data_IF_002975307142
#
_entry.id   IF_002975307142
#
_cell.length_a   1.000
_cell.length_b   1.000
_cell.length_c   1.000
_cell.angle_alpha   90.00
_cell.angle_beta   90.00
_cell.angle_gamma   90.00
#
_symmetry.space_group_name_H-M   'P 1'
#
loop_
_entity.id
_entity.type
_entity.pdbx_description
1 polymer ?
2 non-polymer ?
3 non-polymer ?
4 water ?
#
# COMPACT_ATOMS: atom_id res chain seq x y z
N UNK A 1 22.56 4.89 16.63
CA UNK A 1 21.63 5.20 17.70
C UNK A 1 20.36 4.35 17.56
N UNK A 2 19.59 4.27 18.63
CA UNK A 2 18.45 3.37 18.70
C UNK A 2 17.30 3.94 17.86
N UNK A 3 16.70 3.08 17.03
CA UNK A 3 15.43 3.43 16.40
C UNK A 3 14.37 3.62 17.49
N UNK A 4 13.39 4.47 17.22
CA UNK A 4 12.25 4.63 18.13
C UNK A 4 11.00 4.27 17.35
N UNK A 5 10.22 3.33 17.89
CA UNK A 5 8.95 2.91 17.29
C UNK A 5 7.80 3.27 18.20
N UNK A 6 6.87 4.09 17.69
CA UNK A 6 5.62 4.38 18.37
C UNK A 6 4.56 3.39 17.90
N UNK A 7 4.06 2.56 18.82
CA UNK A 7 3.24 1.40 18.48
C UNK A 7 2.11 1.24 19.48
N UNK A 8 1.13 0.39 19.15
CA UNK A 8 0.10 -0.01 20.10
C UNK A 8 0.12 -1.52 20.25
N UNK A 9 -0.18 -1.98 21.46
CA UNK A 9 0.04 -3.37 21.85
C UNK A 9 -0.88 -4.35 21.13
N UNK A 10 -2.03 -3.89 20.61
CA UNK A 10 -3.00 -4.78 20.00
C UNK A 10 -3.22 -4.49 18.51
N UNK A 11 -2.32 -3.73 17.87
CA UNK A 11 -2.52 -3.34 16.50
C UNK A 11 -1.66 -4.09 15.51
N UNK A 12 -2.27 -4.84 14.59
CA UNK A 12 -1.50 -5.68 13.66
C UNK A 12 -0.40 -4.92 12.91
N UNK A 13 -0.63 -3.67 12.46
CA UNK A 13 0.48 -2.99 11.75
C UNK A 13 1.69 -2.75 12.65
N UNK A 14 1.44 -2.43 13.91
CA UNK A 14 2.50 -2.30 14.92
C UNK A 14 3.23 -3.62 15.12
N UNK A 15 2.47 -4.72 15.27
CA UNK A 15 3.08 -6.03 15.50
C UNK A 15 3.99 -6.40 14.36
N UNK A 16 3.56 -6.13 13.12
CA UNK A 16 4.35 -6.51 11.96
C UNK A 16 5.70 -5.80 11.96
N UNK A 17 5.72 -4.51 12.28
CA UNK A 17 6.98 -3.79 12.29
C UNK A 17 7.89 -4.34 13.38
N UNK A 18 7.33 -4.64 14.55
CA UNK A 18 8.14 -5.19 15.63
C UNK A 18 8.75 -6.52 15.23
N UNK A 19 7.96 -7.40 14.60
CA UNK A 19 8.48 -8.70 14.17
C UNK A 19 9.64 -8.54 13.19
N UNK A 20 9.52 -7.63 12.23
CA UNK A 20 10.61 -7.39 11.29
C UNK A 20 11.87 -6.87 11.98
N UNK A 21 11.72 -5.88 12.88
CA UNK A 21 12.88 -5.38 13.62
C UNK A 21 13.56 -6.49 14.41
N UNK A 22 12.76 -7.36 15.03
CA UNK A 22 13.30 -8.47 15.81
C UNK A 22 13.95 -9.50 14.91
N UNK A 23 13.29 -9.85 13.80
CA UNK A 23 13.85 -10.84 12.87
C UNK A 23 15.17 -10.36 12.29
N UNK A 24 15.28 -9.08 12.00
CA UNK A 24 16.50 -8.49 11.42
C UNK A 24 17.52 -8.11 12.47
N UNK A 25 17.20 -8.32 13.76
CA UNK A 25 18.08 -7.95 14.87
C UNK A 25 18.49 -6.48 14.81
N UNK A 26 17.54 -5.61 14.49
CA UNK A 26 17.76 -4.17 14.51
C UNK A 26 17.28 -3.66 15.87
N UNK A 27 18.15 -3.12 16.71
CA UNK A 27 17.70 -2.68 18.04
C UNK A 27 16.85 -1.42 17.95
N UNK A 28 15.86 -1.33 18.84
CA UNK A 28 14.98 -0.17 18.86
C UNK A 28 14.39 0.02 20.25
N UNK A 29 13.93 1.25 20.49
CA UNK A 29 13.14 1.58 21.66
C UNK A 29 11.66 1.56 21.29
N UNK A 30 10.86 0.88 22.11
CA UNK A 30 9.43 0.75 21.91
C UNK A 30 8.70 1.78 22.78
N UNK A 31 7.84 2.58 22.16
CA UNK A 31 6.97 3.50 22.88
C UNK A 31 5.55 3.04 22.68
N UNK A 32 4.91 2.56 23.74
CA UNK A 32 3.53 2.09 23.68
C UNK A 32 2.61 3.29 23.75
N UNK A 33 1.96 3.62 22.63
CA UNK A 33 1.12 4.81 22.55
C UNK A 33 -0.16 4.58 23.32
N UNK A 34 -0.55 5.56 24.14
CA UNK A 34 -1.76 5.45 24.96
C UNK A 34 -2.97 5.78 24.10
N UNK A 35 -3.51 4.74 23.44
CA UNK A 35 -4.64 4.95 22.53
C UNK A 35 -5.86 5.47 23.29
N UNK A 36 -6.17 4.86 24.44
CA UNK A 36 -7.30 5.31 25.23
C UNK A 36 -7.22 6.76 25.67
N UNK A 37 -6.01 7.25 25.96
CA UNK A 37 -5.83 8.66 26.32
C UNK A 37 -5.78 9.58 25.11
N UNK A 38 -5.78 9.03 23.90
CA UNK A 38 -5.73 9.84 22.70
C UNK A 38 -4.36 10.34 22.33
N UNK A 39 -3.30 9.66 22.77
CA UNK A 39 -1.95 10.17 22.59
C UNK A 39 -1.62 10.35 21.11
N UNK A 40 -2.15 9.49 20.24
CA UNK A 40 -1.90 9.59 18.81
C UNK A 40 -2.62 10.77 18.15
N UNK A 41 -3.47 11.50 18.89
CA UNK A 41 -4.21 12.62 18.32
C UNK A 41 -3.59 13.97 18.68
N UNK A 42 -2.50 14.01 19.43
CA UNK A 42 -1.93 15.28 19.83
C UNK A 42 -1.08 15.91 18.72
N UNK A 43 -0.80 17.21 18.87
CA UNK A 43 0.05 17.90 17.91
C UNK A 43 1.47 17.38 17.94
N UNK A 44 1.99 16.98 19.12
CA UNK A 44 3.34 16.43 19.16
C UNK A 44 3.43 15.15 18.36
N UNK A 45 2.42 14.28 18.48
CA UNK A 45 2.40 13.06 17.68
C UNK A 45 2.29 13.40 16.20
N UNK A 46 1.49 14.42 15.86
CA UNK A 46 1.34 14.81 14.47
C UNK A 46 2.63 15.41 13.89
N UNK A 47 3.54 15.93 14.72
CA UNK A 47 4.86 16.31 14.23
C UNK A 47 5.57 15.12 13.58
N UNK A 48 5.35 13.91 14.11
CA UNK A 48 5.95 12.71 13.55
C UNK A 48 5.08 12.11 12.44
N UNK A 49 3.77 12.05 12.66
CA UNK A 49 2.85 11.48 11.69
C UNK A 49 1.62 12.37 11.53
N UNK A 50 1.59 13.22 10.53
CA UNK A 50 0.39 14.06 10.31
C UNK A 50 -0.88 13.26 10.05
N UNK A 51 -0.78 11.97 9.70
CA UNK A 51 -1.95 11.13 9.52
C UNK A 51 -2.58 10.68 10.85
N UNK A 52 -1.89 10.85 11.98
CA UNK A 52 -2.45 10.55 13.30
C UNK A 52 -2.78 9.08 13.45
N UNK A 53 -1.95 8.22 12.86
CA UNK A 53 -2.15 6.80 12.95
C UNK A 53 -0.90 6.15 13.54
N UNK A 54 -1.08 4.90 13.96
CA UNK A 54 -0.05 4.12 14.63
C UNK A 54 0.22 2.90 13.76
N UNK A 55 1.49 2.52 13.50
CA UNK A 55 2.72 3.05 14.10
C UNK A 55 3.40 4.19 13.35
N UNK A 56 4.42 4.77 13.98
CA UNK A 56 5.33 5.69 13.30
C UNK A 56 6.72 5.42 13.82
N UNK A 57 7.70 5.47 12.90
CA UNK A 57 9.10 5.24 13.22
C UNK A 57 9.84 6.57 13.30
N UNK A 58 10.73 6.69 14.29
CA UNK A 58 11.66 7.81 14.38
C UNK A 58 13.08 7.25 14.32
N UNK A 59 13.74 7.41 13.16
CA UNK A 59 15.11 6.91 12.96
C UNK A 59 16.01 8.15 12.97
N UNK A 60 16.47 8.50 14.16
CA UNK A 60 17.37 9.64 14.38
C UNK A 60 16.87 10.90 13.66
N UNK A 61 15.56 11.16 13.81
CA UNK A 61 14.93 12.36 13.29
C UNK A 61 14.20 12.18 11.99
N UNK A 62 14.38 11.06 11.30
CA UNK A 62 13.61 10.72 10.12
C UNK A 62 12.32 10.06 10.58
N UNK A 63 11.19 10.73 10.37
CA UNK A 63 9.87 10.24 10.77
C UNK A 63 9.19 9.55 9.60
N UNK A 64 8.87 8.27 9.76
CA UNK A 64 8.27 7.49 8.69
C UNK A 64 7.05 6.75 9.23
N UNK A 65 5.86 7.07 8.69
CA UNK A 65 4.66 6.30 9.00
C UNK A 65 4.35 5.35 7.84
N UNK A 66 3.17 4.70 7.91
CA UNK A 66 2.72 3.61 7.04
C UNK A 66 3.56 2.35 7.25
N UNK A 67 2.96 1.35 7.91
CA UNK A 67 3.72 0.18 8.34
C UNK A 67 4.37 -0.56 7.16
N UNK A 68 3.70 -0.60 5.99
CA UNK A 68 4.34 -1.27 4.85
C UNK A 68 5.62 -0.54 4.43
N UNK A 69 5.58 0.80 4.40
CA UNK A 69 6.78 1.57 4.04
C UNK A 69 7.86 1.42 5.12
N UNK A 70 7.45 1.33 6.39
CA UNK A 70 8.42 1.12 7.46
C UNK A 70 9.11 -0.23 7.30
N UNK A 71 8.32 -1.28 7.00
CA UNK A 71 8.89 -2.60 6.76
C UNK A 71 9.93 -2.55 5.63
N UNK A 72 9.57 -1.92 4.52
CA UNK A 72 10.50 -1.82 3.39
C UNK A 72 11.77 -1.05 3.77
N UNK A 73 11.62 0.01 4.56
CA UNK A 73 12.74 0.89 4.88
C UNK A 73 13.74 0.18 5.79
N UNK A 74 13.25 -0.51 6.82
CA UNK A 74 14.15 -1.20 7.75
C UNK A 74 15.01 -2.20 7.00
N UNK A 75 14.42 -2.90 6.03
CA UNK A 75 15.18 -3.84 5.22
C UNK A 75 16.15 -3.13 4.28
N UNK A 76 15.67 -2.13 3.54
CA UNK A 76 16.51 -1.39 2.60
C UNK A 76 17.69 -0.72 3.30
N UNK A 77 17.45 -0.11 4.46
CA UNK A 77 18.53 0.64 5.10
C UNK A 77 19.46 -0.25 5.90
N UNK A 78 18.93 -1.21 6.68
CA UNK A 78 19.79 -1.94 7.60
C UNK A 78 20.15 -3.35 7.18
N UNK A 79 19.39 -4.01 6.31
CA UNK A 79 19.73 -5.36 5.86
C UNK A 79 19.44 -5.53 4.38
N UNK A 80 20.08 -4.74 3.51
CA UNK A 80 19.74 -4.81 2.08
C UNK A 80 19.96 -6.18 1.45
N UNK A 81 20.91 -6.97 1.93
CA UNK A 81 21.08 -8.29 1.37
C UNK A 81 20.22 -9.38 1.96
N UNK A 82 19.27 -9.05 2.88
CA UNK A 82 18.52 -10.09 3.56
C UNK A 82 17.44 -10.69 2.65
N UNK A 83 17.28 -12.02 2.68
CA UNK A 83 16.16 -12.65 1.98
C UNK A 83 14.80 -12.26 2.54
N UNK A 84 14.74 -11.58 3.69
CA UNK A 84 13.45 -11.11 4.17
C UNK A 84 12.86 -10.06 3.22
N UNK A 85 13.67 -9.45 2.37
CA UNK A 85 13.17 -8.53 1.34
C UNK A 85 14.09 -8.66 0.14
N UNK A 86 13.83 -9.63 -0.74
CA UNK A 86 14.74 -9.91 -1.85
C UNK A 86 14.95 -8.70 -2.76
N UNK A 87 16.14 -8.61 -3.32
CA UNK A 87 16.48 -7.54 -4.25
C UNK A 87 16.15 -7.87 -5.71
N UNK A 88 16.00 -9.15 -6.03
CA UNK A 88 15.61 -9.51 -7.39
C UNK A 88 14.27 -8.86 -7.73
N UNK A 89 14.18 -8.10 -8.83
CA UNK A 89 12.95 -7.34 -9.10
C UNK A 89 11.66 -8.16 -9.07
N UNK A 90 11.64 -9.33 -9.72
CA UNK A 90 10.44 -10.15 -9.72
C UNK A 90 10.11 -10.65 -8.32
N UNK A 91 11.10 -11.22 -7.62
CA UNK A 91 10.86 -11.69 -6.26
C UNK A 91 10.43 -10.55 -5.34
N UNK A 92 11.04 -9.37 -5.53
CA UNK A 92 10.67 -8.20 -4.74
C UNK A 92 9.23 -7.78 -5.03
N UNK A 93 8.82 -7.89 -6.30
CA UNK A 93 7.46 -7.51 -6.67
C UNK A 93 6.42 -8.40 -6.01
N UNK A 94 6.71 -9.70 -5.84
CA UNK A 94 5.76 -10.56 -5.14
C UNK A 94 5.60 -10.11 -3.70
N UNK A 95 6.71 -9.75 -3.04
CA UNK A 95 6.63 -9.22 -1.69
C UNK A 95 5.82 -7.93 -1.66
N UNK A 96 6.16 -6.99 -2.55
CA UNK A 96 5.45 -5.71 -2.61
C UNK A 96 3.97 -5.92 -2.87
N UNK A 97 3.63 -6.84 -3.77
CA UNK A 97 2.22 -7.13 -4.03
C UNK A 97 1.52 -7.59 -2.76
N UNK A 98 2.11 -8.57 -2.06
CA UNK A 98 1.46 -9.12 -0.89
C UNK A 98 1.27 -8.07 0.21
N UNK A 99 2.20 -7.11 0.32
CA UNK A 99 2.05 -6.00 1.25
C UNK A 99 0.84 -5.13 0.85
N UNK A 100 0.76 -4.77 -0.44
CA UNK A 100 -0.36 -3.98 -0.91
C UNK A 100 -1.68 -4.74 -0.72
N UNK A 101 -1.69 -6.04 -1.04
CA UNK A 101 -2.89 -6.86 -0.90
C UNK A 101 -3.38 -6.89 0.54
N UNK A 102 -2.45 -6.98 1.51
CA UNK A 102 -2.89 -6.92 2.90
C UNK A 102 -3.55 -5.59 3.22
N UNK A 103 -2.93 -4.50 2.77
CA UNK A 103 -3.41 -3.16 3.11
C UNK A 103 -4.73 -2.85 2.40
N UNK A 104 -4.83 -3.20 1.12
CA UNK A 104 -5.99 -2.82 0.32
C UNK A 104 -7.20 -3.72 0.54
N UNK A 105 -6.99 -4.97 0.96
CA UNK A 105 -8.02 -6.00 0.82
C UNK A 105 -8.09 -6.96 2.00
N UNK A 106 -7.01 -7.70 2.26
CA UNK A 106 -7.06 -8.79 3.23
C UNK A 106 -7.33 -8.26 4.63
N UNK A 107 -6.45 -7.36 5.11
CA UNK A 107 -6.67 -6.76 6.42
C UNK A 107 -7.94 -5.92 6.44
N UNK A 108 -8.24 -5.23 5.34
CA UNK A 108 -9.40 -4.35 5.28
C UNK A 108 -10.69 -5.15 5.49
N UNK A 109 -10.82 -6.28 4.80
CA UNK A 109 -12.03 -7.10 4.90
C UNK A 109 -12.06 -7.88 6.20
N UNK A 110 -10.92 -8.46 6.60
CA UNK A 110 -10.92 -9.31 7.80
C UNK A 110 -11.18 -8.47 9.04
N UNK A 111 -10.49 -7.32 9.17
CA UNK A 111 -10.62 -6.51 10.37
C UNK A 111 -12.01 -5.90 10.49
N UNK A 112 -12.64 -5.55 9.37
CA UNK A 112 -14.01 -5.03 9.43
C UNK A 112 -14.94 -6.03 10.12
N UNK A 113 -14.66 -7.32 9.95
CA UNK A 113 -15.50 -8.34 10.56
C UNK A 113 -15.00 -8.75 11.95
N UNK A 114 -13.71 -9.05 12.10
CA UNK A 114 -13.23 -9.59 13.38
C UNK A 114 -13.31 -8.55 14.48
N UNK A 115 -13.21 -7.28 14.15
CA UNK A 115 -13.65 -6.21 15.04
C UNK A 115 -15.17 -6.06 14.96
N UNK A 124 -21.13 -7.38 12.63
CA UNK A 124 -20.88 -8.57 11.83
C UNK A 124 -22.13 -8.92 11.04
N UNK A 125 -22.01 -8.90 9.72
CA UNK A 125 -23.13 -9.05 8.80
C UNK A 125 -22.86 -10.20 7.84
N UNK A 126 -23.91 -10.72 7.20
CA UNK A 126 -23.68 -11.74 6.15
C UNK A 126 -22.71 -11.30 5.06
N UNK A 127 -22.77 -10.05 4.62
CA UNK A 127 -21.87 -9.61 3.56
C UNK A 127 -20.45 -9.47 4.09
N UNK A 128 -20.29 -9.03 5.34
CA UNK A 128 -18.96 -8.97 5.92
C UNK A 128 -18.33 -10.34 6.08
N UNK A 129 -19.14 -11.33 6.48
CA UNK A 129 -18.67 -12.70 6.56
C UNK A 129 -18.28 -13.23 5.18
N UNK A 130 -19.10 -12.93 4.16
CA UNK A 130 -18.75 -13.32 2.80
C UNK A 130 -17.43 -12.72 2.36
N UNK A 131 -17.19 -11.46 2.76
CA UNK A 131 -15.97 -10.79 2.32
C UNK A 131 -14.74 -11.35 3.04
N UNK A 132 -14.90 -11.82 4.28
CA UNK A 132 -13.81 -12.56 4.92
C UNK A 132 -13.45 -13.78 4.09
N UNK A 133 -14.47 -14.53 3.68
CA UNK A 133 -14.19 -15.77 2.93
C UNK A 133 -13.57 -15.47 1.57
N UNK A 134 -13.95 -14.35 0.94
CA UNK A 134 -13.34 -14.02 -0.35
C UNK A 134 -11.87 -13.68 -0.18
N UNK A 135 -11.51 -12.95 0.89
CA UNK A 135 -10.11 -12.64 1.16
C UNK A 135 -9.30 -13.90 1.43
N UNK A 136 -9.85 -14.79 2.26
CA UNK A 136 -9.18 -16.06 2.48
C UNK A 136 -9.03 -16.82 1.17
N UNK A 137 -10.09 -16.81 0.35
CA UNK A 137 -10.03 -17.56 -0.90
C UNK A 137 -8.96 -17.00 -1.83
N UNK A 138 -8.80 -15.68 -1.86
CA UNK A 138 -7.77 -15.07 -2.70
C UNK A 138 -6.38 -15.43 -2.20
N UNK A 139 -6.14 -15.31 -0.89
CA UNK A 139 -4.82 -15.68 -0.38
C UNK A 139 -4.56 -17.16 -0.57
N UNK A 140 -5.58 -18.00 -0.36
CA UNK A 140 -5.45 -19.42 -0.67
C UNK A 140 -5.09 -19.63 -2.13
N UNK A 141 -5.70 -18.84 -3.02
CA UNK A 141 -5.39 -18.94 -4.45
C UNK A 141 -3.94 -18.58 -4.72
N UNK A 142 -3.47 -17.47 -4.11
CA UNK A 142 -2.09 -17.06 -4.33
C UNK A 142 -1.11 -18.14 -3.85
N UNK A 143 -1.37 -18.72 -2.68
CA UNK A 143 -0.49 -19.76 -2.15
C UNK A 143 -0.48 -20.99 -3.04
N UNK A 144 -1.64 -21.33 -3.62
CA UNK A 144 -1.73 -22.47 -4.54
C UNK A 144 -0.92 -22.22 -5.80
N UNK A 145 -1.01 -21.01 -6.36
CA UNK A 145 -0.35 -20.74 -7.62
C UNK A 145 1.16 -20.63 -7.47
N UNK A 146 1.63 -19.98 -6.39
CA UNK A 146 3.07 -19.94 -6.17
C UNK A 146 3.58 -21.28 -5.66
N UNK A 147 2.72 -22.09 -5.04
CA UNK A 147 3.13 -23.37 -4.45
C UNK A 147 4.31 -23.18 -3.51
N UNK A 148 4.26 -22.11 -2.72
CA UNK A 148 5.33 -21.77 -1.79
C UNK A 148 4.87 -21.99 -0.35
N UNK A 149 5.86 -22.20 0.52
CA UNK A 149 5.55 -22.42 1.93
C UNK A 149 5.17 -21.11 2.62
N UNK A 150 5.63 -19.98 2.12
CA UNK A 150 5.34 -18.67 2.70
C UNK A 150 4.63 -17.80 1.66
N UNK A 151 4.26 -16.58 2.08
CA UNK A 151 3.33 -15.78 1.28
C UNK A 151 3.94 -15.30 -0.03
N UNK A 152 5.24 -15.07 -0.07
CA UNK A 152 5.87 -14.55 -1.28
C UNK A 152 7.05 -15.38 -1.78
N UNK A 153 7.42 -16.44 -1.08
CA UNK A 153 8.62 -17.20 -1.40
C UNK A 153 8.59 -18.47 -0.58
N UNK A 154 9.57 -19.34 -0.82
CA UNK A 154 9.76 -20.53 0.01
C UNK A 154 10.53 -20.22 1.27
N UNK A 155 10.72 -18.95 1.59
CA UNK A 155 11.30 -18.50 2.84
C UNK A 155 10.47 -17.33 3.34
N UNK A 156 10.60 -17.06 4.65
CA UNK A 156 9.92 -15.94 5.27
C UNK A 156 10.37 -14.61 4.67
N UNK A 157 9.40 -13.71 4.41
CA UNK A 157 9.70 -12.35 3.98
C UNK A 157 8.83 -11.37 4.76
N UNK A 158 9.10 -10.06 4.60
CA UNK A 158 8.28 -9.07 5.29
C UNK A 158 6.82 -9.14 4.84
N UNK A 159 6.53 -9.76 3.69
CA UNK A 159 5.14 -9.92 3.27
C UNK A 159 4.37 -10.80 4.25
N UNK A 160 5.06 -11.71 4.94
CA UNK A 160 4.35 -12.64 5.80
C UNK A 160 3.75 -11.96 7.03
N UNK A 161 4.47 -11.00 7.62
CA UNK A 161 4.03 -10.47 8.92
C UNK A 161 2.67 -9.79 8.86
N UNK A 162 2.39 -8.88 7.92
CA UNK A 162 1.05 -8.29 7.91
C UNK A 162 -0.04 -9.33 7.68
N UNK A 163 0.21 -10.32 6.82
CA UNK A 163 -0.81 -11.35 6.58
C UNK A 163 -0.97 -12.25 7.81
N UNK A 164 0.13 -12.60 8.47
CA UNK A 164 0.05 -13.38 9.71
C UNK A 164 -0.83 -12.66 10.72
N UNK A 165 -0.56 -11.37 10.93
CA UNK A 165 -1.27 -10.63 11.97
C UNK A 165 -2.72 -10.32 11.60
N UNK A 166 -3.03 -10.18 10.30
CA UNK A 166 -4.44 -10.14 9.92
C UNK A 166 -5.12 -11.46 10.26
N UNK A 167 -4.47 -12.59 9.91
CA UNK A 167 -5.05 -13.91 10.15
C UNK A 167 -5.20 -14.19 11.64
N UNK A 168 -4.27 -13.67 12.45
CA UNK A 168 -4.33 -13.83 13.89
C UNK A 168 -5.64 -13.29 14.45
N UNK A 169 -6.19 -12.24 13.85
CA UNK A 169 -7.44 -11.70 14.37
C UNK A 169 -8.62 -12.65 14.12
N UNK A 170 -8.52 -13.52 13.11
CA UNK A 170 -9.53 -14.56 12.96
C UNK A 170 -9.41 -15.57 14.11
N UNK A 171 -8.19 -16.03 14.39
CA UNK A 171 -8.02 -16.94 15.53
C UNK A 171 -8.50 -16.29 16.82
N UNK A 172 -8.28 -14.99 16.97
CA UNK A 172 -8.69 -14.30 18.20
C UNK A 172 -10.19 -14.42 18.45
N UNK A 173 -11.00 -14.49 17.39
CA UNK A 173 -12.44 -14.60 17.54
C UNK A 173 -12.94 -16.03 17.32
N UNK A 174 -12.03 -17.01 17.32
CA UNK A 174 -12.36 -18.43 17.14
C UNK A 174 -13.01 -18.69 15.80
N UNK A 175 -12.60 -17.95 14.78
CA UNK A 175 -13.08 -18.12 13.41
C UNK A 175 -12.36 -19.31 12.80
N UNK A 176 -13.12 -20.33 12.40
CA UNK A 176 -12.52 -21.52 11.79
C UNK A 176 -12.20 -21.24 10.33
N UNK A 177 -10.91 -21.27 9.99
CA UNK A 177 -10.48 -21.08 8.61
C UNK A 177 -9.71 -22.30 8.12
N UNK A 178 -9.94 -23.47 8.75
CA UNK A 178 -9.20 -24.68 8.41
C UNK A 178 -9.54 -25.21 7.02
N UNK A 179 -10.73 -24.86 6.50
CA UNK A 179 -11.08 -25.22 5.13
C UNK A 179 -10.06 -24.69 4.12
N UNK A 180 -9.39 -23.59 4.46
CA UNK A 180 -8.34 -23.00 3.62
C UNK A 180 -7.03 -23.70 3.95
N UNK A 181 -6.80 -24.82 3.25
CA UNK A 181 -5.77 -25.77 3.63
C UNK A 181 -4.40 -25.12 3.72
N UNK A 182 -4.02 -24.36 2.67
CA UNK A 182 -2.68 -23.81 2.61
C UNK A 182 -2.51 -22.65 3.59
N UNK A 183 -3.54 -21.82 3.77
CA UNK A 183 -3.44 -20.77 4.79
C UNK A 183 -3.23 -21.39 6.16
N UNK A 184 -4.05 -22.39 6.51
CA UNK A 184 -3.94 -23.00 7.84
C UNK A 184 -2.55 -23.59 8.08
N UNK A 185 -2.00 -24.31 7.09
CA UNK A 185 -0.66 -24.85 7.26
C UNK A 185 0.38 -23.74 7.38
N UNK A 186 0.31 -22.74 6.50
CA UNK A 186 1.25 -21.62 6.55
C UNK A 186 1.22 -20.93 7.89
N UNK A 187 0.02 -20.61 8.38
CA UNK A 187 -0.14 -19.88 9.63
C UNK A 187 0.41 -20.70 10.81
N UNK A 188 0.06 -21.98 10.88
CA UNK A 188 0.50 -22.78 12.01
C UNK A 188 1.99 -23.13 11.92
N UNK A 189 2.49 -23.37 10.71
CA UNK A 189 3.93 -23.55 10.52
C UNK A 189 4.71 -22.33 10.98
N UNK A 190 4.16 -21.13 10.80
CA UNK A 190 4.84 -19.92 11.26
C UNK A 190 5.08 -19.98 12.76
N UNK A 191 4.04 -20.35 13.53
CA UNK A 191 4.19 -20.45 14.97
C UNK A 191 5.31 -21.41 15.36
N UNK A 192 5.41 -22.54 14.67
CA UNK A 192 6.37 -23.56 15.07
C UNK A 192 7.78 -23.19 14.63
N UNK A 193 7.92 -22.60 13.44
CA UNK A 193 9.25 -22.28 12.94
C UNK A 193 9.81 -21.00 13.57
N UNK A 194 8.95 -20.08 13.99
CA UNK A 194 9.38 -18.77 14.50
C UNK A 194 8.63 -18.44 15.80
N UNK A 195 8.89 -19.20 16.86
CA UNK A 195 8.11 -19.00 18.09
C UNK A 195 8.31 -17.65 18.74
N UNK A 196 9.53 -17.09 18.68
CA UNK A 196 9.78 -15.77 19.24
C UNK A 196 8.97 -14.69 18.52
N UNK A 197 8.93 -14.76 17.19
CA UNK A 197 8.11 -13.82 16.43
C UNK A 197 6.63 -14.03 16.69
N UNK A 198 6.19 -15.29 16.76
CA UNK A 198 4.78 -15.54 17.05
C UNK A 198 4.40 -15.05 18.43
N UNK A 199 5.33 -15.05 19.40
CA UNK A 199 5.01 -14.52 20.72
C UNK A 199 4.55 -13.06 20.65
N UNK A 200 5.07 -12.29 19.69
CA UNK A 200 4.61 -10.92 19.51
C UNK A 200 3.14 -10.91 19.09
N UNK A 201 2.79 -11.76 18.12
CA UNK A 201 1.38 -11.86 17.69
C UNK A 201 0.51 -12.39 18.83
N UNK A 202 1.02 -13.38 19.57
CA UNK A 202 0.18 -14.05 20.57
C UNK A 202 -0.16 -13.12 21.72
N UNK A 203 0.78 -12.26 22.13
CA UNK A 203 0.47 -11.33 23.20
C UNK A 203 -0.66 -10.38 22.80
N UNK A 204 -0.67 -9.92 21.55
CA UNK A 204 -1.80 -9.11 21.10
C UNK A 204 -3.07 -9.94 21.00
N UNK A 205 -2.96 -11.19 20.52
CA UNK A 205 -4.15 -12.02 20.38
C UNK A 205 -4.88 -12.16 21.70
N UNK A 206 -4.13 -12.35 22.79
CA UNK A 206 -4.77 -12.47 24.10
C UNK A 206 -5.45 -11.17 24.51
N UNK A 207 -4.90 -10.02 24.09
CA UNK A 207 -5.60 -8.76 24.37
C UNK A 207 -6.87 -8.63 23.54
N UNK A 208 -6.80 -9.00 22.26
CA UNK A 208 -7.96 -8.90 21.39
C UNK A 208 -9.05 -9.86 21.84
N UNK A 209 -8.66 -11.03 22.33
CA UNK A 209 -9.63 -11.99 22.85
C UNK A 209 -10.40 -11.44 24.03
N UNK A 210 -9.74 -10.62 24.86
CA UNK A 210 -10.41 -9.97 25.97
C UNK A 210 -11.31 -8.82 25.48
N UNK B 1 6.81 -4.90 -27.75
CA UNK B 1 6.15 -4.62 -26.49
C UNK B 1 5.32 -5.82 -26.03
N UNK B 2 6.00 -6.91 -25.69
CA UNK B 2 5.31 -8.11 -25.17
C UNK B 2 4.78 -7.87 -23.77
N UNK B 3 5.08 -6.73 -23.15
CA UNK B 3 4.53 -6.36 -21.86
C UNK B 3 3.10 -5.87 -22.04
N UNK B 4 2.16 -6.41 -21.27
CA UNK B 4 0.74 -6.15 -21.47
C UNK B 4 0.13 -5.56 -20.21
N UNK B 5 -0.60 -4.46 -20.37
CA UNK B 5 -1.30 -3.82 -19.24
C UNK B 5 -2.80 -3.86 -19.47
N UNK B 6 -3.51 -4.50 -18.57
CA UNK B 6 -4.97 -4.49 -18.55
C UNK B 6 -5.44 -3.33 -17.67
N UNK B 7 -6.13 -2.37 -18.28
CA UNK B 7 -6.40 -1.08 -17.65
C UNK B 7 -7.80 -0.62 -18.00
N UNK B 8 -8.29 0.42 -17.31
CA UNK B 8 -9.56 1.06 -17.64
C UNK B 8 -9.32 2.55 -17.84
N UNK B 9 -10.03 3.12 -18.80
CA UNK B 9 -9.75 4.46 -19.32
C UNK B 9 -9.98 5.58 -18.32
N UNK B 10 -10.79 5.36 -17.28
CA UNK B 10 -11.12 6.41 -16.34
C UNK B 10 -10.64 6.10 -14.93
N UNK B 11 -9.72 5.15 -14.76
CA UNK B 11 -9.33 4.69 -13.45
C UNK B 11 -7.96 5.18 -13.03
N UNK B 12 -7.90 5.97 -11.96
CA UNK B 12 -6.62 6.58 -11.55
C UNK B 12 -5.49 5.58 -11.37
N UNK B 13 -5.72 4.37 -10.82
CA UNK B 13 -4.59 3.43 -10.70
C UNK B 13 -4.04 2.98 -12.05
N UNK B 14 -4.93 2.79 -13.02
CA UNK B 14 -4.51 2.48 -14.39
C UNK B 14 -3.71 3.64 -14.99
N UNK B 15 -4.20 4.87 -14.83
CA UNK B 15 -3.52 6.04 -15.39
C UNK B 15 -2.11 6.15 -14.84
N UNK B 16 -1.96 5.89 -13.55
CA UNK B 16 -0.64 6.05 -12.91
C UNK B 16 0.37 5.08 -13.52
N UNK B 17 -0.05 3.83 -13.74
CA UNK B 17 0.86 2.85 -14.32
C UNK B 17 1.21 3.25 -15.75
N UNK B 18 0.24 3.76 -16.50
CA UNK B 18 0.56 4.16 -17.88
C UNK B 18 1.54 5.32 -17.90
N UNK B 19 1.35 6.31 -17.03
CA UNK B 19 2.28 7.44 -16.97
C UNK B 19 3.69 6.98 -16.65
N UNK B 20 3.84 6.06 -15.68
CA UNK B 20 5.16 5.54 -15.36
C UNK B 20 5.79 4.81 -16.56
N UNK B 21 5.01 3.95 -17.23
CA UNK B 21 5.54 3.23 -18.39
C UNK B 21 5.98 4.20 -19.48
N UNK B 22 5.19 5.26 -19.70
CA UNK B 22 5.53 6.25 -20.71
C UNK B 22 6.75 7.06 -20.29
N UNK B 23 6.79 7.50 -19.02
CA UNK B 23 7.94 8.28 -18.55
C UNK B 23 9.24 7.47 -18.62
N UNK B 24 9.15 6.18 -18.36
CA UNK B 24 10.33 5.32 -18.38
C UNK B 24 10.67 4.81 -19.78
N UNK B 25 9.83 5.12 -20.76
CA UNK B 25 10.01 4.65 -22.14
C UNK B 25 10.03 3.12 -22.22
N UNK B 26 9.19 2.47 -21.43
CA UNK B 26 9.04 1.02 -21.48
C UNK B 26 7.87 0.72 -22.41
N UNK B 27 8.09 0.02 -23.53
CA UNK B 27 6.99 -0.23 -24.47
C UNK B 27 6.02 -1.26 -23.91
N UNK B 28 4.73 -1.07 -24.20
CA UNK B 28 3.73 -2.00 -23.71
C UNK B 28 2.52 -1.99 -24.63
N UNK B 29 1.75 -3.06 -24.56
CA UNK B 29 0.44 -3.16 -25.21
C UNK B 29 -0.64 -2.86 -24.17
N UNK B 30 -1.56 -1.96 -24.52
CA UNK B 30 -2.68 -1.57 -23.67
C UNK B 30 -3.92 -2.38 -24.02
N UNK B 31 -4.52 -2.99 -23.02
CA UNK B 31 -5.81 -3.68 -23.17
C UNK B 31 -6.82 -2.93 -22.34
N UNK B 32 -7.79 -2.32 -23.01
CA UNK B 32 -8.87 -1.59 -22.35
C UNK B 32 -9.89 -2.62 -21.87
N UNK B 33 -10.00 -2.77 -20.56
CA UNK B 33 -10.89 -3.78 -20.00
C UNK B 33 -12.31 -3.24 -20.08
N UNK B 34 -13.25 -4.09 -20.52
CA UNK B 34 -14.64 -3.65 -20.71
C UNK B 34 -15.34 -3.74 -19.36
N UNK B 35 -15.28 -2.64 -18.59
CA UNK B 35 -15.84 -2.62 -17.25
C UNK B 35 -17.36 -2.78 -17.27
N UNK B 36 -18.03 -2.08 -18.19
CA UNK B 36 -19.48 -2.19 -18.29
C UNK B 36 -19.96 -3.59 -18.61
N UNK B 37 -19.18 -4.33 -19.42
CA UNK B 37 -19.52 -5.71 -19.74
C UNK B 37 -19.03 -6.70 -18.69
N UNK B 38 -18.30 -6.24 -17.67
CA UNK B 38 -17.87 -7.12 -16.60
C UNK B 38 -16.65 -7.96 -16.91
N UNK B 39 -15.80 -7.50 -17.82
CA UNK B 39 -14.67 -8.32 -18.26
C UNK B 39 -13.70 -8.61 -17.11
N UNK B 40 -13.56 -7.68 -16.17
CA UNK B 40 -12.68 -7.93 -15.03
C UNK B 40 -13.23 -8.97 -14.06
N UNK B 41 -14.46 -9.44 -14.25
CA UNK B 41 -15.07 -10.40 -13.34
C UNK B 41 -15.02 -11.84 -13.85
N UNK B 42 -14.47 -12.07 -15.05
CA UNK B 42 -14.45 -13.42 -15.59
C UNK B 42 -13.31 -14.26 -15.01
N UNK B 43 -13.43 -15.59 -15.17
CA UNK B 43 -12.38 -16.48 -14.68
C UNK B 43 -11.07 -16.30 -15.44
N UNK B 44 -11.14 -15.98 -16.75
CA UNK B 44 -9.91 -15.71 -17.49
C UNK B 44 -9.16 -14.52 -16.90
N UNK B 45 -9.90 -13.45 -16.57
CA UNK B 45 -9.25 -12.31 -15.93
C UNK B 45 -8.71 -12.68 -14.56
N UNK B 46 -9.46 -13.49 -13.81
CA UNK B 46 -9.00 -13.92 -12.49
C UNK B 46 -7.76 -14.82 -12.57
N UNK B 47 -7.52 -15.49 -13.70
CA UNK B 47 -6.24 -16.17 -13.88
C UNK B 47 -5.06 -15.22 -13.72
N UNK B 48 -5.24 -13.97 -14.13
CA UNK B 48 -4.21 -12.96 -14.00
C UNK B 48 -4.27 -12.25 -12.65
N UNK B 49 -5.47 -11.89 -12.20
CA UNK B 49 -5.65 -11.15 -10.94
C UNK B 49 -6.82 -11.76 -10.17
N UNK B 50 -6.55 -12.67 -9.24
CA UNK B 50 -7.65 -13.26 -8.45
C UNK B 50 -8.42 -12.22 -7.64
N UNK B 51 -7.90 -11.01 -7.47
CA UNK B 51 -8.62 -9.95 -6.79
C UNK B 51 -9.69 -9.29 -7.66
N UNK B 52 -9.69 -9.54 -8.98
CA UNK B 52 -10.73 -9.04 -9.88
C UNK B 52 -10.75 -7.53 -9.95
N UNK B 53 -9.58 -6.90 -9.87
CA UNK B 53 -9.51 -5.45 -9.94
C UNK B 53 -8.60 -5.06 -11.08
N UNK B 54 -8.71 -3.79 -11.45
CA UNK B 54 -7.95 -3.22 -12.58
C UNK B 54 -7.03 -2.14 -12.00
N UNK B 55 -5.75 -2.04 -12.41
CA UNK B 55 -5.09 -2.80 -13.49
C UNK B 55 -4.41 -4.11 -13.09
N UNK B 56 -3.98 -4.86 -14.11
CA UNK B 56 -3.06 -5.99 -13.90
C UNK B 56 -2.06 -5.99 -15.05
N UNK B 57 -0.80 -6.30 -14.72
CA UNK B 57 0.29 -6.36 -15.68
C UNK B 57 0.60 -7.82 -16.01
N UNK B 58 0.83 -8.09 -17.30
CA UNK B 58 1.34 -9.38 -17.75
C UNK B 58 2.71 -9.14 -18.39
N UNK B 59 3.77 -9.55 -17.69
CA UNK B 59 5.15 -9.41 -18.17
C UNK B 59 5.62 -10.82 -18.51
N UNK B 60 5.45 -11.21 -19.78
CA UNK B 60 5.92 -12.50 -20.27
C UNK B 60 5.40 -13.64 -19.39
N UNK B 61 4.16 -13.52 -18.93
CA UNK B 61 3.54 -14.53 -18.10
C UNK B 61 3.66 -14.31 -16.61
N UNK B 62 4.40 -13.29 -16.18
CA UNK B 62 4.39 -12.85 -14.79
C UNK B 62 3.23 -11.89 -14.62
N UNK B 63 2.21 -12.31 -13.87
CA UNK B 63 1.01 -11.52 -13.62
C UNK B 63 1.15 -10.77 -12.31
N UNK B 64 1.07 -9.44 -12.37
CA UNK B 64 1.25 -8.62 -11.18
C UNK B 64 0.12 -7.60 -11.10
N UNK B 65 -0.70 -7.71 -10.05
CA UNK B 65 -1.72 -6.69 -9.77
C UNK B 65 -1.20 -5.76 -8.67
N UNK B 66 -2.09 -4.87 -8.17
CA UNK B 66 -1.82 -3.76 -7.26
C UNK B 66 -0.95 -2.70 -7.93
N UNK B 67 -1.57 -1.56 -8.28
CA UNK B 67 -0.87 -0.55 -9.09
C UNK B 67 0.40 -0.02 -8.42
N UNK B 68 0.41 0.12 -7.08
CA UNK B 68 1.64 0.55 -6.40
C UNK B 68 2.77 -0.46 -6.62
N UNK B 69 2.47 -1.74 -6.47
CA UNK B 69 3.49 -2.76 -6.71
C UNK B 69 3.92 -2.80 -8.17
N UNK B 70 2.98 -2.58 -9.09
CA UNK B 70 3.33 -2.51 -10.51
C UNK B 70 4.28 -1.35 -10.77
N UNK B 71 4.00 -0.18 -10.18
CA UNK B 71 4.88 0.98 -10.32
C UNK B 71 6.29 0.65 -9.83
N UNK B 72 6.39 0.03 -8.66
CA UNK B 72 7.71 -0.32 -8.11
C UNK B 72 8.43 -1.33 -9.00
N UNK B 73 7.70 -2.28 -9.56
CA UNK B 73 8.31 -3.35 -10.35
C UNK B 73 8.84 -2.83 -11.67
N UNK B 74 8.07 -1.97 -12.34
CA UNK B 74 8.52 -1.43 -13.62
C UNK B 74 9.85 -0.68 -13.45
N UNK B 75 10.00 0.06 -12.35
CA UNK B 75 11.25 0.76 -12.08
C UNK B 75 12.36 -0.21 -11.69
N UNK B 76 12.10 -1.10 -10.74
CA UNK B 76 13.12 -2.05 -10.28
C UNK B 76 13.63 -2.92 -11.41
N UNK B 77 12.75 -3.37 -12.30
CA UNK B 77 13.16 -4.30 -13.34
C UNK B 77 13.78 -3.60 -14.53
N UNK B 78 13.16 -2.52 -15.02
CA UNK B 78 13.62 -1.94 -16.28
C UNK B 78 14.42 -0.66 -16.15
N UNK B 79 14.32 0.09 -15.07
CA UNK B 79 15.12 1.32 -14.91
C UNK B 79 15.61 1.46 -13.48
N UNK B 80 16.40 0.49 -12.99
CA UNK B 80 16.78 0.53 -11.56
C UNK B 80 17.58 1.74 -11.16
N UNK B 81 18.33 2.33 -12.08
CA UNK B 81 19.04 3.54 -11.74
C UNK B 81 18.27 4.84 -11.92
N UNK B 82 16.94 4.78 -12.24
CA UNK B 82 16.22 6.01 -12.56
C UNK B 82 15.86 6.79 -11.29
N UNK B 83 15.97 8.12 -11.33
CA UNK B 83 15.51 8.94 -10.21
C UNK B 83 14.00 8.90 -10.01
N UNK B 84 13.24 8.32 -10.95
CA UNK B 84 11.81 8.14 -10.74
C UNK B 84 11.53 7.20 -9.56
N UNK B 85 12.50 6.38 -9.18
CA UNK B 85 12.38 5.53 -7.98
C UNK B 85 13.77 5.40 -7.37
N UNK B 86 14.18 6.37 -6.56
CA UNK B 86 15.55 6.38 -6.04
C UNK B 86 15.90 5.11 -5.27
N UNK B 87 17.19 4.76 -5.32
CA UNK B 87 17.68 3.58 -4.62
C UNK B 87 18.15 3.88 -3.21
N UNK B 88 18.45 5.14 -2.90
CA UNK B 88 18.86 5.49 -1.55
C UNK B 88 17.74 5.12 -0.58
N UNK B 89 18.03 4.37 0.48
CA UNK B 89 16.93 3.87 1.34
C UNK B 89 16.02 4.94 1.88
N UNK B 90 16.55 6.06 2.39
CA UNK B 90 15.69 7.12 2.92
C UNK B 90 14.86 7.76 1.81
N UNK B 91 15.49 8.11 0.69
CA UNK B 91 14.74 8.71 -0.40
C UNK B 91 13.69 7.73 -0.94
N UNK B 92 14.04 6.44 -0.99
CA UNK B 92 13.09 5.43 -1.44
C UNK B 92 11.92 5.30 -0.48
N UNK B 93 12.21 5.40 0.83
CA UNK B 93 11.15 5.31 1.84
C UNK B 93 10.13 6.42 1.70
N UNK B 94 10.58 7.64 1.36
CA UNK B 94 9.62 8.73 1.15
C UNK B 94 8.70 8.41 -0.01
N UNK B 95 9.24 7.88 -1.11
CA UNK B 95 8.41 7.44 -2.22
C UNK B 95 7.43 6.35 -1.77
N UNK B 96 7.96 5.31 -1.11
CA UNK B 96 7.10 4.21 -0.65
C UNK B 96 6.01 4.73 0.27
N UNK B 97 6.35 5.66 1.15
CA UNK B 97 5.35 6.22 2.05
C UNK B 97 4.23 6.91 1.27
N UNK B 98 4.62 7.76 0.32
CA UNK B 98 3.62 8.51 -0.42
C UNK B 98 2.72 7.58 -1.24
N UNK B 99 3.26 6.46 -1.72
CA UNK B 99 2.44 5.45 -2.39
C UNK B 99 1.42 4.85 -1.43
N UNK B 100 1.88 4.46 -0.23
CA UNK B 100 0.98 3.90 0.77
C UNK B 100 -0.07 4.92 1.20
N UNK B 101 0.35 6.17 1.38
CA UNK B 101 -0.55 7.25 1.81
C UNK B 101 -1.65 7.48 0.78
N UNK B 102 -1.31 7.41 -0.51
CA UNK B 102 -2.37 7.52 -1.52
C UNK B 102 -3.35 6.36 -1.42
N UNK B 103 -2.84 5.14 -1.29
CA UNK B 103 -3.69 3.96 -1.26
C UNK B 103 -4.54 3.92 0.00
N UNK B 104 -3.93 4.23 1.15
CA UNK B 104 -4.61 4.04 2.43
C UNK B 104 -5.57 5.18 2.77
N UNK B 105 -5.32 6.40 2.29
CA UNK B 105 -5.99 7.57 2.83
C UNK B 105 -6.41 8.58 1.76
N UNK B 106 -5.43 9.08 1.00
CA UNK B 106 -5.68 10.22 0.11
C UNK B 106 -6.69 9.85 -0.97
N UNK B 107 -6.38 8.82 -1.76
CA UNK B 107 -7.32 8.36 -2.78
C UNK B 107 -8.60 7.80 -2.16
N UNK B 108 -8.46 7.11 -1.02
CA UNK B 108 -9.62 6.51 -0.36
C UNK B 108 -10.65 7.57 0.02
N UNK B 109 -10.18 8.67 0.63
CA UNK B 109 -11.08 9.74 1.07
C UNK B 109 -11.57 10.58 -0.10
N UNK B 110 -10.65 10.97 -0.99
CA UNK B 110 -11.04 11.85 -2.09
C UNK B 110 -12.04 11.15 -3.00
N UNK B 111 -11.77 9.90 -3.38
CA UNK B 111 -12.61 9.21 -4.34
C UNK B 111 -13.98 8.87 -3.73
N UNK B 112 -14.04 8.62 -2.42
CA UNK B 112 -15.35 8.42 -1.80
C UNK B 112 -16.24 9.62 -2.01
N UNK B 113 -15.66 10.82 -2.05
CA UNK B 113 -16.45 12.01 -2.24
C UNK B 113 -16.66 12.33 -3.73
N UNK B 114 -15.58 12.32 -4.52
CA UNK B 114 -15.72 12.67 -5.94
C UNK B 114 -16.47 11.59 -6.73
N UNK B 115 -16.78 10.44 -6.14
CA UNK B 115 -17.63 9.43 -6.74
C UNK B 115 -18.96 9.30 -5.99
N UNK B 116 -19.93 8.70 -6.67
CA UNK B 116 -21.24 8.38 -6.09
C UNK B 116 -21.92 9.58 -5.44
N UNK B 123 -24.63 10.66 -1.30
CA UNK B 123 -23.33 10.07 -0.98
C UNK B 123 -22.31 11.15 -0.63
N UNK B 124 -22.46 12.34 -1.20
CA UNK B 124 -21.62 13.47 -0.82
C UNK B 124 -22.20 14.08 0.46
N UNK B 125 -21.50 13.91 1.57
CA UNK B 125 -21.97 14.25 2.90
C UNK B 125 -21.03 15.26 3.54
N UNK B 126 -21.50 15.99 4.57
CA UNK B 126 -20.60 16.85 5.34
C UNK B 126 -19.34 16.15 5.85
N UNK B 127 -19.46 14.91 6.32
CA UNK B 127 -18.27 14.25 6.84
C UNK B 127 -17.33 13.84 5.71
N UNK B 128 -17.90 13.42 4.56
CA UNK B 128 -17.05 13.10 3.42
C UNK B 128 -16.31 14.31 2.90
N UNK B 129 -16.98 15.46 2.89
CA UNK B 129 -16.31 16.71 2.50
C UNK B 129 -15.22 17.06 3.49
N UNK B 130 -15.47 16.89 4.79
CA UNK B 130 -14.44 17.15 5.79
C UNK B 130 -13.24 16.25 5.57
N UNK B 131 -13.48 14.99 5.22
CA UNK B 131 -12.38 14.06 5.05
C UNK B 131 -11.56 14.38 3.80
N UNK B 132 -12.19 14.93 2.75
CA UNK B 132 -11.43 15.44 1.63
C UNK B 132 -10.47 16.53 2.10
N UNK B 133 -10.97 17.46 2.91
CA UNK B 133 -10.11 18.55 3.36
C UNK B 133 -9.01 18.06 4.29
N UNK B 134 -9.27 17.01 5.09
CA UNK B 134 -8.21 16.47 5.93
C UNK B 134 -7.10 15.84 5.09
N UNK B 135 -7.47 15.14 4.00
CA UNK B 135 -6.47 14.53 3.13
C UNK B 135 -5.63 15.59 2.43
N UNK B 136 -6.29 16.63 1.89
CA UNK B 136 -5.56 17.74 1.32
C UNK B 136 -4.65 18.38 2.36
N UNK B 137 -5.15 18.57 3.59
CA UNK B 137 -4.35 19.19 4.62
C UNK B 137 -3.11 18.37 4.94
N UNK B 138 -3.25 17.04 4.96
CA UNK B 138 -2.11 16.17 5.26
C UNK B 138 -1.09 16.23 4.13
N UNK B 139 -1.54 16.17 2.87
CA UNK B 139 -0.58 16.27 1.77
C UNK B 139 0.09 17.65 1.74
N UNK B 140 -0.69 18.70 1.98
CA UNK B 140 -0.13 20.05 2.10
C UNK B 140 0.91 20.09 3.20
N UNK B 141 0.62 19.42 4.33
CA UNK B 141 1.59 19.38 5.43
C UNK B 141 2.86 18.68 4.99
N UNK B 142 2.73 17.56 4.28
CA UNK B 142 3.92 16.83 3.83
C UNK B 142 4.76 17.68 2.88
N UNK B 143 4.11 18.38 1.94
CA UNK B 143 4.85 19.23 1.02
C UNK B 143 5.54 20.39 1.76
N UNK B 144 4.89 20.92 2.79
CA UNK B 144 5.50 21.99 3.59
C UNK B 144 6.75 21.49 4.30
N UNK B 145 6.69 20.29 4.88
CA UNK B 145 7.80 19.80 5.68
C UNK B 145 8.99 19.41 4.82
N UNK B 146 8.75 18.71 3.71
CA UNK B 146 9.88 18.37 2.85
C UNK B 146 10.38 19.60 2.10
N UNK B 147 9.52 20.59 1.90
CA UNK B 147 9.85 21.78 1.11
C UNK B 147 10.39 21.39 -0.25
N UNK B 148 9.73 20.43 -0.89
CA UNK B 148 10.11 19.93 -2.21
C UNK B 148 9.06 20.33 -3.24
N UNK B 149 9.49 20.39 -4.49
CA UNK B 149 8.58 20.76 -5.57
C UNK B 149 7.64 19.62 -5.96
N UNK B 150 8.04 18.38 -5.70
CA UNK B 150 7.25 17.19 -6.00
C UNK B 150 6.95 16.43 -4.70
N UNK B 151 6.18 15.34 -4.83
CA UNK B 151 5.61 14.70 -3.64
C UNK B 151 6.65 14.04 -2.75
N UNK B 152 7.74 13.52 -3.33
CA UNK B 152 8.74 12.81 -2.53
C UNK B 152 10.14 13.37 -2.68
N UNK B 153 10.34 14.35 -3.54
CA UNK B 153 11.68 14.84 -3.83
C UNK B 153 11.53 16.13 -4.62
N UNK B 154 12.67 16.74 -4.95
CA UNK B 154 12.69 17.91 -5.83
C UNK B 154 12.65 17.53 -7.29
N UNK B 155 12.41 16.26 -7.59
CA UNK B 155 12.20 15.77 -8.94
C UNK B 155 11.01 14.81 -8.92
N UNK B 156 10.46 14.56 -10.11
CA UNK B 156 9.34 13.64 -10.27
C UNK B 156 9.73 12.22 -9.87
N UNK B 157 8.82 11.55 -9.14
CA UNK B 157 8.99 10.13 -8.80
C UNK B 157 7.67 9.40 -9.03
N UNK B 158 7.71 8.07 -8.94
CA UNK B 158 6.46 7.32 -9.09
C UNK B 158 5.44 7.68 -8.01
N UNK B 159 5.88 8.27 -6.89
CA UNK B 159 4.93 8.70 -5.87
C UNK B 159 4.01 9.80 -6.39
N UNK B 160 4.46 10.56 -7.40
CA UNK B 160 3.64 11.67 -7.88
C UNK B 160 2.40 11.21 -8.63
N UNK B 161 2.51 10.17 -9.45
CA UNK B 161 1.41 9.80 -10.34
C UNK B 161 0.13 9.44 -9.59
N UNK B 162 0.14 8.57 -8.57
CA UNK B 162 -1.13 8.28 -7.89
C UNK B 162 -1.72 9.52 -7.23
N UNK B 163 -0.88 10.38 -6.65
CA UNK B 163 -1.42 11.58 -6.02
C UNK B 163 -1.95 12.56 -7.06
N UNK B 164 -1.27 12.67 -8.20
CA UNK B 164 -1.76 13.54 -9.27
C UNK B 164 -3.14 13.09 -9.71
N UNK B 165 -3.30 11.79 -9.97
CA UNK B 165 -4.56 11.29 -10.48
C UNK B 165 -5.67 11.28 -9.43
N UNK B 166 -5.33 11.15 -8.14
CA UNK B 166 -6.33 11.38 -7.11
C UNK B 166 -6.81 12.85 -7.15
N UNK B 167 -5.85 13.78 -7.21
CA UNK B 167 -6.18 15.20 -7.23
C UNK B 167 -6.94 15.59 -8.49
N UNK B 168 -6.64 14.91 -9.60
CA UNK B 168 -7.35 15.16 -10.85
C UNK B 168 -8.85 14.94 -10.68
N UNK B 169 -9.26 14.00 -9.83
CA UNK B 169 -10.70 13.77 -9.67
C UNK B 169 -11.37 14.92 -8.93
N UNK B 170 -10.63 15.69 -8.13
CA UNK B 170 -11.19 16.91 -7.57
C UNK B 170 -11.42 17.94 -8.67
N UNK B 171 -10.43 18.12 -9.55
CA UNK B 171 -10.65 19.04 -10.66
C UNK B 171 -11.82 18.60 -11.53
N UNK B 172 -12.02 17.29 -11.68
CA UNK B 172 -13.08 16.79 -12.53
C UNK B 172 -14.45 17.22 -12.06
N UNK B 173 -14.62 17.44 -10.75
CA UNK B 173 -15.90 17.88 -10.21
C UNK B 173 -15.90 19.36 -9.86
N UNK B 174 -14.90 20.11 -10.34
CA UNK B 174 -14.77 21.55 -10.09
C UNK B 174 -14.64 21.87 -8.61
N UNK B 175 -13.98 20.97 -7.87
CA UNK B 175 -13.68 21.19 -6.46
C UNK B 175 -12.54 22.17 -6.36
N UNK B 176 -12.77 23.30 -5.67
CA UNK B 176 -11.72 24.30 -5.49
C UNK B 176 -10.80 23.86 -4.35
N UNK B 177 -9.53 23.62 -4.67
CA UNK B 177 -8.54 23.29 -3.67
C UNK B 177 -7.37 24.29 -3.70
N UNK B 178 -7.63 25.50 -4.21
CA UNK B 178 -6.56 26.49 -4.37
C UNK B 178 -6.04 27.00 -3.04
N UNK B 179 -6.84 26.91 -1.97
CA UNK B 179 -6.35 27.32 -0.67
C UNK B 179 -5.20 26.44 -0.18
N UNK B 180 -5.04 25.24 -0.76
CA UNK B 180 -3.89 24.37 -0.48
C UNK B 180 -2.78 24.79 -1.43
N UNK B 181 -2.02 25.80 -1.00
CA UNK B 181 -1.10 26.53 -1.87
C UNK B 181 -0.10 25.61 -2.56
N UNK B 182 0.56 24.76 -1.79
CA UNK B 182 1.62 23.93 -2.35
C UNK B 182 1.05 22.82 -3.22
N UNK B 183 -0.08 22.22 -2.83
CA UNK B 183 -0.73 21.24 -3.70
C UNK B 183 -1.09 21.89 -5.04
N UNK B 184 -1.77 23.03 -4.99
CA UNK B 184 -2.22 23.68 -6.22
C UNK B 184 -1.04 23.98 -7.15
N UNK B 185 0.07 24.48 -6.59
CA UNK B 185 1.26 24.74 -7.40
C UNK B 185 1.84 23.45 -7.96
N UNK B 186 2.01 22.43 -7.11
CA UNK B 186 2.57 21.15 -7.55
C UNK B 186 1.73 20.54 -8.67
N UNK B 187 0.41 20.51 -8.48
CA UNK B 187 -0.50 19.91 -9.45
C UNK B 187 -0.43 20.65 -10.79
N UNK B 188 -0.46 21.98 -10.74
CA UNK B 188 -0.43 22.74 -12.00
C UNK B 188 0.95 22.77 -12.63
N UNK B 189 2.02 22.79 -11.82
CA UNK B 189 3.36 22.67 -12.38
C UNK B 189 3.55 21.33 -13.11
N UNK B 190 2.90 20.27 -12.62
CA UNK B 190 3.01 18.98 -13.29
C UNK B 190 2.49 19.05 -14.72
N UNK B 191 1.35 19.71 -14.92
CA UNK B 191 0.78 19.85 -16.25
C UNK B 191 1.75 20.54 -17.21
N UNK B 192 2.44 21.58 -16.72
CA UNK B 192 3.28 22.40 -17.59
C UNK B 192 4.60 21.71 -17.86
N UNK B 193 5.19 21.07 -16.84
CA UNK B 193 6.48 20.42 -17.01
C UNK B 193 6.36 19.10 -17.76
N UNK B 194 5.22 18.40 -17.65
CA UNK B 194 5.05 17.07 -18.23
C UNK B 194 3.74 16.97 -18.99
N UNK B 195 3.58 17.75 -20.07
CA UNK B 195 2.28 17.78 -20.76
C UNK B 195 1.88 16.45 -21.37
N UNK B 196 2.85 15.66 -21.85
CA UNK B 196 2.52 14.33 -22.39
C UNK B 196 1.93 13.42 -21.33
N UNK B 197 2.50 13.44 -20.11
CA UNK B 197 1.96 12.64 -19.03
C UNK B 197 0.61 13.16 -18.57
N UNK B 198 0.47 14.48 -18.47
CA UNK B 198 -0.82 15.04 -18.07
C UNK B 198 -1.91 14.70 -19.09
N UNK B 199 -1.55 14.55 -20.38
CA UNK B 199 -2.55 14.17 -21.37
C UNK B 199 -3.25 12.88 -20.99
N UNK B 200 -2.53 11.95 -20.37
CA UNK B 200 -3.14 10.70 -19.90
C UNK B 200 -4.18 10.97 -18.83
N UNK B 201 -3.84 11.82 -17.85
CA UNK B 201 -4.81 12.21 -16.83
C UNK B 201 -5.97 13.00 -17.43
N UNK B 202 -5.67 13.88 -18.37
CA UNK B 202 -6.70 14.77 -18.91
C UNK B 202 -7.75 13.99 -19.68
N UNK B 203 -7.34 12.98 -20.44
CA UNK B 203 -8.31 12.18 -21.18
C UNK B 203 -9.30 11.50 -20.23
N UNK B 204 -8.81 10.98 -19.10
CA UNK B 204 -9.70 10.42 -18.11
C UNK B 204 -10.56 11.49 -17.46
N UNK B 205 -9.97 12.66 -17.16
CA UNK B 205 -10.74 13.73 -16.51
C UNK B 205 -11.97 14.10 -17.32
N UNK B 206 -11.81 14.19 -18.65
CA UNK B 206 -12.96 14.51 -19.50
C UNK B 206 -14.01 13.41 -19.46
N UNK B 207 -13.59 12.14 -19.32
CA UNK B 207 -14.57 11.07 -19.16
C UNK B 207 -15.28 11.19 -17.82
N UNK B 208 -14.52 11.38 -16.74
CA UNK B 208 -15.11 11.53 -15.41
C UNK B 208 -16.03 12.74 -15.36
N UNK B 209 -15.72 13.79 -16.13
CA UNK B 209 -16.64 14.90 -16.33
C UNK B 209 -17.78 14.47 -17.25
X LIG C 1 0.99 0.39 -0.81
X LIG C 1 2.28 0.72 -1.38
X LIG C 1 1.14 -0.69 0.24
X LIG C 1 2.46 -1.27 0.17
X LIG D 1 2.33 -13.21 -8.62
X LIG D 1 1.96 -14.13 -7.57
X LIG D 1 2.57 -11.83 -8.03
X LIG D 1 1.38 -11.39 -7.38
X LIG E 1 -8.90 8.52 21.91
X LIG E 1 -9.16 7.42 21.00
X LIG E 1 -9.85 9.68 21.64
X LIG E 1 -9.17 10.95 21.74
X LIG F 1 -0.61 1.21 8.82
X LIG F 1 0.47 1.73 9.20
X LIG F 1 -0.51 0.22 8.06
X LIG F 1 -1.94 1.77 9.25
X LIG G 1 -0.25 5.78 -22.75
X LIG G 1 -0.92 4.51 -22.84
X LIG G 1 -0.82 6.83 -23.71
X LIG G 1 0.23 7.67 -24.23
X LIG H 1 -5.01 -0.61 -7.34
X LIG H 1 -4.30 0.23 -6.76
X LIG H 1 -4.45 -1.34 -8.20
X LIG H 1 -6.48 -0.74 -7.05
#
# INVERSE_FOLDING_TARGET
MVLKLYAVSDGPPSLSVRQALVALEVPFELINVDFGAGEHMTSDYALMNPQKEIPVLDDEGFYLSESNAILQYICDKYRPGSPLYPQDPKSRAIVNHRLCFNLSSYYANISAYTMAPIFFDYERTPLGLKKVHISLDVLETYLTRTNTSYAAANHLTIADFPLINSTMTLEAIDFDFSKYTKIHKWYNDFKVKYPDLWKISESAMKEIQHFAANPPDLTHLNHPIHPIRKIKN
MVLKLYAVSDGPPSLSVRQALVALEVPFELINVDFGAGEHMTSDYALMNPQKEIPVLDDEGFYLSESNAILQYICDKYRPGSPLYPQDPKSRAIVNHRLCFNLSSYYANISAYTMAPIFFDYERTPLGLKKVHISLDVLETYLTRTNTSYAAANHLTIADFPLINSTMTLEAIDFDFSKYTKIHKWYNDFKVKYPDLWKISESAMKEIQHFAANPPDLTHLNHPIHPIRKIKN
EDO C1 O1 C2 O2
EDO C1 O1 C2 O2
EDO C1 O1 C2 O2
ACT C O OXT CH3
EDO C1 O1 C2 O2
ACT C O OXT CH3
#
